data_IF_334469889875
#
_entry.id   IF_334469889875
#
_cell.length_a   1.000
_cell.length_b   1.000
_cell.length_c   1.000
_cell.angle_alpha   90.00
_cell.angle_beta   90.00
_cell.angle_gamma   90.00
#
_symmetry.space_group_name_H-M   'P 1'
#
loop_
_entity.id
_entity.type
_entity.pdbx_description
1 polymer ?
#
# COMPACT_ATOMS: atom_id res chain seq x y z
N UNK A 1 13.05 -6.88 -20.20
CA UNK A 1 13.16 -6.07 -19.24
C UNK A 1 13.34 -6.93 -17.86
N UNK A 2 14.25 -7.12 -17.44
CA UNK A 2 14.64 -8.04 -15.60
C UNK A 2 13.76 -7.09 -14.97
N UNK A 3 12.79 -7.16 -14.65
CA UNK A 3 11.90 -6.47 -13.45
C UNK A 3 12.07 -6.22 -12.78
N UNK A 4 12.70 -7.07 -11.45
CA UNK A 4 13.25 -7.19 -10.59
C UNK A 4 14.80 -6.48 -10.51
N UNK A 5 15.44 -6.71 -11.42
CA UNK A 5 17.01 -5.98 -11.28
C UNK A 5 17.82 -6.92 -10.31
N UNK A 6 17.41 -8.41 -9.96
CA UNK A 6 17.78 -8.71 -8.72
C UNK A 6 19.98 -8.44 -8.87
N UNK A 7 20.50 -8.30 -9.83
CA UNK A 7 21.93 -8.55 -9.77
C UNK A 7 22.26 -7.05 -9.30
N UNK A 8 21.54 -6.01 -9.79
CA UNK A 8 21.70 -4.90 -9.36
C UNK A 8 21.63 -4.40 -7.53
N UNK A 9 20.69 -4.79 -7.56
CA UNK A 9 20.20 -4.97 -6.19
C UNK A 9 21.00 -6.14 -5.53
N UNK A 10 21.38 -6.70 -5.44
CA UNK A 10 22.46 -7.50 -4.94
C UNK A 10 24.01 -7.04 -4.55
N UNK A 11 24.52 -6.28 -5.75
CA UNK A 11 25.41 -5.33 -6.40
C UNK A 11 25.31 -4.60 -5.11
N UNK A 12 24.15 -3.40 -5.43
CA UNK A 12 24.03 -2.58 -3.80
C UNK A 12 23.76 -2.41 -2.55
N UNK A 13 23.40 -3.83 -2.00
CA UNK A 13 23.62 -4.73 -0.82
C UNK A 13 25.15 -4.78 -0.71
N UNK A 14 25.75 -5.52 -1.55
CA UNK A 14 27.21 -5.33 -0.85
C UNK A 14 27.83 -3.92 -0.45
N UNK A 15 27.93 -3.14 -1.41
CA UNK A 15 28.08 -1.73 -1.57
C UNK A 15 27.71 -1.34 -0.01
N UNK A 16 26.16 -1.18 0.21
CA UNK A 16 25.92 -0.70 1.63
C UNK A 16 26.17 -1.29 2.72
N UNK A 17 26.88 -2.85 2.42
CA UNK A 17 27.54 -3.19 3.19
C UNK A 17 28.93 -3.05 3.82
N UNK A 18 29.59 -2.62 2.48
CA UNK A 18 30.83 -2.05 3.04
C UNK A 18 30.82 -0.67 3.63
N UNK A 19 29.64 -0.26 3.47
CA UNK A 19 29.48 1.33 4.11
C UNK A 19 29.08 1.15 5.37
N UNK A 20 28.28 0.48 5.58
CA UNK A 20 28.04 0.00 7.02
C UNK A 20 29.39 -0.38 7.81
N UNK A 21 30.01 -1.09 7.48
CA UNK A 21 30.93 -2.01 8.20
C UNK A 21 32.56 -0.45 8.45
N UNK A 22 32.44 0.83 7.76
CA UNK A 22 32.90 1.90 8.05
C UNK A 22 33.82 1.96 9.60
N UNK A 23 34.19 2.56 9.89
CA UNK A 23 34.91 2.44 11.32
C UNK A 23 34.01 3.81 11.64
N UNK A 24 33.75 4.95 10.75
CA UNK A 24 33.13 6.25 11.23
C UNK A 24 31.18 6.21 11.27
N UNK A 25 31.66 5.27 10.37
CA UNK A 25 29.69 4.81 9.98
C UNK A 25 29.12 5.95 10.67
N UNK A 26 29.10 5.43 11.92
CA UNK A 26 27.99 5.66 13.42
C UNK A 26 28.51 6.89 13.70
N UNK A 27 29.24 7.92 13.19
CA UNK A 27 29.55 9.29 13.58
C UNK A 27 28.53 10.60 13.02
N UNK A 28 27.62 9.72 11.73
CA UNK A 28 26.67 10.73 11.44
C UNK A 28 25.52 9.50 11.11
N UNK A 29 24.64 10.40 12.56
CA UNK A 29 23.25 9.39 13.11
C UNK A 29 22.31 9.17 11.84
N UNK A 30 22.47 10.19 11.09
CA UNK A 30 21.57 10.60 9.99
C UNK A 30 21.59 9.62 8.70
N UNK A 31 22.83 9.62 8.31
CA UNK A 31 23.55 9.00 7.27
C UNK A 31 23.21 7.25 7.65
N UNK A 32 23.79 7.04 8.69
CA UNK A 32 23.70 5.46 9.14
C UNK A 32 22.09 5.50 9.02
N UNK A 33 21.51 6.03 9.53
CA UNK A 33 20.14 5.07 9.10
C UNK A 33 19.45 5.09 7.66
N UNK A 34 19.51 6.00 7.35
CA UNK A 34 18.91 6.08 5.58
C UNK A 34 19.97 4.88 5.12
N UNK A 35 21.12 4.40 5.52
CA UNK A 35 21.71 3.49 5.21
C UNK A 35 21.49 2.26 4.95
N UNK A 36 21.05 1.82 6.66
CA UNK A 36 20.81 0.49 7.09
C UNK A 36 19.22 0.46 6.89
N UNK A 37 18.27 1.62 7.05
CA UNK A 37 17.04 1.06 5.85
C UNK A 37 16.91 0.54 4.31
N UNK A 38 18.01 1.61 3.70
CA UNK A 38 17.98 0.91 2.36
C UNK A 38 18.42 -0.59 2.25
N UNK A 39 19.81 -0.98 3.17
CA UNK A 39 20.60 -2.13 3.01
C UNK A 39 19.19 -3.44 3.74
N UNK A 40 18.62 -3.33 4.69
CA UNK A 40 17.41 -3.80 5.20
C UNK A 40 15.97 -3.82 4.13
N UNK A 41 15.49 -2.90 3.41
CA UNK A 41 14.77 -2.79 2.20
C UNK A 41 15.53 -3.80 0.99
N UNK A 42 16.00 -3.90 0.68
CA UNK A 42 16.50 -4.70 -0.36
C UNK A 42 17.38 -5.69 -0.17
N UNK A 43 17.37 -6.14 1.04
CA UNK A 43 17.71 -7.53 1.78
C UNK A 43 16.43 -8.37 1.43
N UNK A 44 15.45 -7.41 2.61
CA UNK A 44 13.98 -7.90 2.56
C UNK A 44 13.60 -8.56 0.89
N UNK A 45 13.27 -7.33 -0.10
CA UNK A 45 12.76 -7.67 -1.20
C UNK A 45 13.71 -9.04 -1.82
N UNK A 46 15.01 -9.10 -1.59
CA UNK A 46 16.07 -10.19 -2.71
C UNK A 46 15.54 -11.95 -1.81
N UNK A 47 15.25 -11.73 0.06
CA UNK A 47 14.73 -12.61 0.50
C UNK A 47 13.27 -12.99 -0.25
N UNK A 48 12.68 -12.28 -0.68
CA UNK A 48 11.17 -12.25 -0.83
C UNK A 48 10.96 -13.13 -2.06
N UNK A 49 11.92 -12.69 -3.29
CA UNK A 49 12.01 -13.36 -4.58
C UNK A 49 12.29 -14.36 -4.68
N UNK A 50 13.51 -14.80 -3.43
CA UNK A 50 13.94 -15.74 -3.36
C UNK A 50 13.12 -16.93 -2.99
N UNK A 51 12.38 -16.54 -1.91
CA UNK A 51 10.90 -17.42 -1.42
C UNK A 51 9.91 -18.03 -2.27
N UNK A 52 9.59 -16.85 -3.37
CA UNK A 52 8.84 -17.94 -4.34
C UNK A 52 9.54 -18.15 -5.67
N UNK A 53 10.47 -18.05 -5.34
CA UNK A 53 11.28 -18.89 -6.56
C UNK A 53 11.21 -20.59 -5.64
N UNK A 54 11.84 -20.54 -4.53
CA UNK A 54 11.16 -21.93 -3.71
C UNK A 54 10.14 -22.39 -3.87
N UNK A 55 8.89 -21.62 -3.10
CA UNK A 55 7.89 -22.16 -3.92
C UNK A 55 7.11 -22.59 -4.78
N UNK A 56 7.41 -21.34 -5.52
CA UNK A 56 7.43 -22.05 -7.22
C UNK A 56 7.82 -23.87 -7.68
N UNK A 57 9.38 -23.62 -7.31
CA UNK A 57 9.56 -25.15 -7.20
C UNK A 57 8.93 -26.10 -6.81
N UNK A 58 9.00 -26.00 -5.43
CA UNK A 58 8.05 -26.59 -4.64
C UNK A 58 6.53 -27.51 -5.03
N UNK A 59 5.71 -26.14 -5.67
CA UNK A 59 4.68 -26.73 -6.26
C UNK A 59 4.72 -27.16 -7.42
N UNK A 60 5.65 -27.18 -8.44
CA UNK A 60 6.04 -28.06 -9.54
C UNK A 60 6.28 -29.06 -9.00
N UNK A 61 7.16 -29.58 -8.26
CA UNK A 61 7.41 -30.93 -8.01
C UNK A 61 5.75 -31.27 -7.56
N UNK A 62 5.19 -30.80 -6.92
CA UNK A 62 3.82 -31.46 -5.78
C UNK A 62 3.01 -31.28 -7.42
N UNK A 63 3.02 -30.53 -8.27
CA UNK A 63 1.87 -30.76 -9.43
C UNK A 63 2.27 -32.16 -10.35
N UNK A 64 3.97 -32.14 -10.31
CA UNK A 64 4.06 -33.43 -11.08
C UNK A 64 3.30 -34.67 -10.53
N UNK A 65 3.81 -34.87 -8.89
CA UNK A 65 3.51 -36.18 -8.00
C UNK A 65 2.12 -36.16 -8.36
N UNK A 66 1.18 -34.69 -8.21
CA UNK A 66 -0.15 -34.66 -8.16
C UNK A 66 -0.87 -35.27 -9.74
N UNK A 67 -0.90 -35.11 -10.53
CA UNK A 67 -0.86 -35.33 -11.91
C UNK A 67 -0.22 -37.16 -12.18
N UNK A 68 0.24 -36.99 -11.28
CA UNK A 68 0.61 -39.13 -11.85
C UNK A 68 -0.09 -39.84 -10.95
N UNK A 69 -0.36 -39.43 -9.79
CA UNK A 69 -1.38 -39.95 -8.55
C UNK A 69 -2.49 -39.58 -9.41
N UNK A 70 -2.90 -38.94 -10.15
CA UNK A 70 -4.45 -38.42 -10.71
C UNK A 70 -5.35 -37.91 -9.14
N UNK A 71 -4.70 -36.79 -8.48
CA UNK A 71 -5.16 -36.54 -7.07
C UNK A 71 -5.68 -35.28 -6.82
N UNK A 72 -7.01 -35.41 -7.05
CA UNK A 72 -7.66 -33.84 -7.85
C UNK A 72 -7.78 -32.96 -5.83
N UNK A 73 -7.69 -33.67 -4.77
CA UNK A 73 -7.61 -32.74 -3.77
C UNK A 73 -6.41 -32.12 -3.61
N UNK A 74 -5.45 -32.46 -4.04
CA UNK A 74 -3.95 -31.64 -4.01
C UNK A 74 -3.75 -30.98 -5.12
N UNK A 75 -4.41 -30.99 -6.34
CA UNK A 75 -4.50 -30.71 -7.51
C UNK A 75 -5.43 -29.00 -7.30
N UNK A 76 -6.65 -28.94 -6.10
CA UNK A 76 -7.03 -27.96 -5.72
C UNK A 76 -6.18 -26.88 -4.92
N UNK A 77 -5.43 -27.89 -3.91
CA UNK A 77 -4.36 -26.70 -3.15
C UNK A 77 -3.85 -25.78 -3.75
N UNK A 78 -3.18 -26.56 -4.90
CA UNK A 78 -2.01 -26.40 -6.10
C UNK A 78 -2.61 -24.86 -6.59
N UNK A 79 -3.95 -24.86 -6.81
CA UNK A 79 -4.33 -23.69 -7.69
C UNK A 79 -4.54 -22.38 -6.57
N UNK A 80 -4.94 -22.73 -5.44
CA UNK A 80 -5.01 -21.71 -4.48
C UNK A 80 -3.94 -20.78 -3.92
N UNK A 81 -2.84 -22.07 -3.95
CA UNK A 81 -1.28 -21.66 -3.44
C UNK A 81 -0.63 -20.74 -5.09
N UNK A 82 -1.46 -21.25 -6.17
CA UNK A 82 -0.86 -20.07 -7.16
C UNK A 82 -1.50 -19.05 -7.26
N UNK A 83 -2.92 -19.29 -7.41
CA UNK A 83 -3.71 -17.84 -6.79
C UNK A 83 -2.88 -16.47 -6.04
N UNK A 84 -2.69 -17.02 -5.06
CA UNK A 84 -2.25 -16.77 -3.70
C UNK A 84 -0.69 -15.66 -4.46
N UNK A 85 0.23 -16.76 -4.65
CA UNK A 85 1.80 -16.60 -5.11
C UNK A 85 1.65 -14.96 -6.56
N UNK A 86 0.69 -15.56 -7.15
CA UNK A 86 0.20 -14.74 -8.28
C UNK A 86 -0.28 -13.45 -7.68
N UNK A 87 -1.02 -12.76 -6.75
CA UNK A 87 -1.30 -12.01 -6.13
C UNK A 87 -0.31 -11.10 -5.47
N UNK A 88 0.52 -12.14 -4.74
CA UNK A 88 1.70 -11.43 -3.87
C UNK A 88 2.77 -10.70 -4.98
N UNK A 89 2.83 -11.47 -6.08
CA UNK A 89 3.76 -11.33 -7.62
C UNK A 89 3.13 -9.24 -7.80
N UNK A 90 1.97 -9.12 -7.89
CA UNK A 90 1.55 -8.40 -8.51
C UNK A 90 1.79 -7.32 -7.55
N UNK A 91 1.29 -7.68 -6.25
CA UNK A 91 1.27 -6.50 -5.07
C UNK A 91 3.51 -5.93 -5.49
N UNK A 92 4.21 -7.10 -6.19
CA UNK A 92 5.57 -6.56 -5.43
C UNK A 92 5.78 -5.99 -6.88
N UNK A 93 5.01 -6.36 -7.87
CA UNK A 93 5.06 -5.49 -8.94
C UNK A 93 4.77 -3.92 -8.70
N UNK A 94 3.62 -3.73 -8.28
CA UNK A 94 3.24 -2.36 -7.59
C UNK A 94 4.64 -1.36 -7.27
N UNK A 95 5.09 -2.38 -6.06
CA UNK A 95 6.19 -1.95 -5.21
C UNK A 95 7.71 -1.54 -6.33
N UNK A 96 7.58 -2.06 -7.44
CA UNK A 96 8.83 -2.04 -7.80
C UNK A 96 8.39 -0.31 -8.59
N UNK A 97 6.96 0.03 -9.28
CA UNK A 97 6.98 1.06 -9.85
C UNK A 97 7.02 2.38 -9.36
N UNK A 98 7.16 2.34 -8.43
CA UNK A 98 7.05 3.52 -6.83
C UNK A 98 9.12 3.82 -6.32
N UNK A 99 9.27 5.04 -7.36
CA UNK A 99 10.63 5.05 -7.64
C UNK A 99 10.68 6.58 -7.22
N UNK A 100 9.78 6.98 -6.74
CA UNK A 100 9.65 8.34 -6.41
C UNK A 100 10.34 8.47 -5.30
N UNK A 101 11.17 9.95 -4.75
CA UNK A 101 12.01 9.88 -3.65
C UNK A 101 11.07 9.98 -2.10
N UNK A 102 9.80 10.30 -2.34
CA UNK A 102 8.70 10.03 -0.86
C UNK A 102 8.07 8.92 -1.18
N UNK A 103 8.40 8.14 -1.94
CA UNK A 103 6.90 7.26 -2.25
C UNK A 103 7.05 6.45 -0.94
N UNK A 104 8.47 5.69 -0.27
CA UNK A 104 8.75 5.32 1.09
C UNK A 104 7.75 5.80 2.37
N UNK A 105 7.86 7.23 2.20
CA UNK A 105 7.83 7.92 3.58
C UNK A 105 6.02 7.33 3.27
N UNK A 106 5.70 7.42 5.34
CA UNK A 106 4.42 7.48 5.80
C UNK A 106 3.92 9.25 4.72
N UNK A 107 2.29 8.91 5.25
CA UNK A 107 1.57 9.68 4.27
C UNK A 107 0.95 10.87 5.47
N UNK A 108 0.58 12.17 4.98
CA UNK A 108 -0.75 12.58 5.89
C UNK A 108 -2.13 12.57 5.04
N UNK A 109 -2.96 11.98 4.78
CA UNK A 109 -4.22 12.37 4.03
C UNK A 109 -5.31 12.71 5.04
N UNK A 110 -5.60 14.10 4.21
CA UNK A 110 -5.98 15.13 4.19
C UNK A 110 -7.74 14.96 3.44
N UNK A 111 -8.93 14.95 4.08
CA UNK A 111 -9.92 15.03 3.43
C UNK A 111 -10.97 16.54 3.90
N UNK A 112 -10.96 17.48 2.85
CA UNK A 112 -11.97 18.05 2.91
C UNK A 112 -13.42 18.07 2.25
N UNK A 113 -14.34 18.29 2.68
CA UNK A 113 -15.90 18.01 2.29
C UNK A 113 -16.15 19.66 1.36
N UNK A 114 -16.15 19.48 -0.06
CA UNK A 114 -16.36 20.37 -0.75
C UNK A 114 -17.93 21.28 -0.61
N UNK A 115 -18.44 22.29 -1.50
CA UNK A 115 -19.28 22.90 -1.33
C UNK A 115 -20.79 21.90 -1.55
N UNK A 116 -21.59 21.86 -1.02
CA UNK A 116 -22.43 20.74 -0.95
C UNK A 116 -23.25 20.76 0.69
N UNK A 117 -22.91 21.28 1.93
CA UNK A 117 -23.27 20.93 2.75
C UNK A 117 -23.25 19.87 3.35
N UNK A 118 -24.22 19.38 4.11
CA UNK A 118 -24.51 18.10 4.84
C UNK A 118 -24.14 16.69 3.87
N UNK A 119 -24.30 17.07 2.59
CA UNK A 119 -23.94 15.81 1.82
C UNK A 119 -22.63 15.69 1.38
N UNK A 120 -22.22 16.83 1.15
CA UNK A 120 -20.70 16.48 0.69
C UNK A 120 -20.02 16.68 2.17
N UNK A 121 -20.29 16.72 3.36
CA UNK A 121 -19.91 16.14 4.41
C UNK A 121 -20.19 14.99 5.15
N UNK A 122 -21.46 14.21 4.39
CA UNK A 122 -21.18 12.81 4.72
C UNK A 122 -20.68 11.92 3.82
N UNK A 123 -20.65 12.77 2.75
CA UNK A 123 -19.38 12.11 1.14
C UNK A 123 -18.01 11.75 1.99
N UNK A 124 -17.35 12.91 2.67
CA UNK A 124 -16.46 13.13 3.36
C UNK A 124 -15.83 12.16 3.74
N UNK A 125 -16.99 12.29 4.98
CA UNK A 125 -16.98 10.39 5.81
C UNK A 125 -17.42 8.98 5.52
N UNK A 126 -17.64 9.01 4.41
CA UNK A 126 -17.74 7.59 3.32
C UNK A 126 -16.29 7.97 2.88
N UNK A 127 -15.28 8.78 2.69
CA UNK A 127 -14.26 8.66 2.09
C UNK A 127 -13.09 8.32 3.35
N UNK A 128 -13.66 9.09 4.48
CA UNK A 128 -12.98 8.89 5.67
C UNK A 128 -12.48 7.23 6.50
N UNK A 129 -14.03 6.43 5.79
CA UNK A 129 -14.12 5.12 6.23
C UNK A 129 -13.25 3.86 5.19
N UNK A 130 -13.45 4.92 3.93
CA UNK A 130 -12.73 3.76 2.74
C UNK A 130 -11.52 3.49 3.13
N UNK A 131 -10.65 4.86 3.28
CA UNK A 131 -9.06 4.93 3.52
C UNK A 131 -8.81 4.48 4.78
N UNK A 132 -9.84 4.63 5.84
CA UNK A 132 -9.45 3.74 6.63
C UNK A 132 -9.13 2.44 6.89
N UNK A 133 -10.10 1.58 6.17
CA UNK A 133 -10.09 0.49 6.02
C UNK A 133 -9.66 -0.04 5.16
N UNK A 134 -8.96 0.78 4.15
CA UNK A 134 -7.80 0.66 3.13
C UNK A 134 -6.32 0.09 3.94
N UNK A 135 -5.63 0.81 4.50
CA UNK A 135 -5.24 1.31 5.34
C UNK A 135 -4.97 0.06 6.57
N UNK A 136 -5.84 -0.10 7.03
CA UNK A 136 -6.18 -1.44 7.92
C UNK A 136 -6.08 -2.66 7.11
N UNK A 137 -6.56 -2.75 6.59
CA UNK A 137 -6.58 -4.34 5.22
C UNK A 137 -5.00 -3.93 4.76
N UNK A 138 -4.20 -3.24 4.48
CA UNK A 138 -2.79 -2.86 3.93
C UNK A 138 -2.06 -3.20 5.35
N UNK A 139 -2.60 -3.31 6.59
CA UNK A 139 -1.44 -3.86 7.88
C UNK A 139 -1.01 -2.52 7.83
N UNK A 140 -1.61 -1.13 7.85
CA UNK A 140 -1.11 0.11 7.87
C UNK A 140 -1.14 0.47 9.32
N UNK A 141 -0.79 1.39 10.14
CA UNK A 141 -0.78 1.92 11.46
C UNK A 141 -1.57 3.60 10.69
N UNK A 142 -2.77 3.64 11.32
CA UNK A 142 -3.13 4.92 11.33
C UNK A 142 -3.72 5.78 12.62
N UNK A 143 -3.28 6.62 12.75
CA UNK A 143 -3.25 7.88 13.66
C UNK A 143 -4.48 8.59 13.16
N UNK A 144 -5.54 9.28 14.11
CA UNK A 144 -6.17 10.23 13.55
C UNK A 144 -5.38 11.96 13.86
N UNK A 145 -5.06 12.58 13.75
CA UNK A 145 -4.23 13.64 13.75
C UNK A 145 -5.61 15.05 14.38
N UNK A 146 -6.35 15.55 13.24
CA UNK A 146 -7.30 16.60 13.47
C UNK A 146 -8.72 15.72 12.74
N UNK A 147 -9.73 16.18 13.29
CA UNK A 147 -11.07 15.98 12.74
C UNK A 147 -12.14 17.39 12.74
N UNK A 148 -12.54 17.44 12.12
CA UNK A 148 -13.83 18.66 12.17
C UNK A 148 -15.01 18.32 11.91
N UNK A 149 -15.92 17.61 12.71
CA UNK A 149 -17.60 17.22 12.70
C UNK A 149 -18.35 18.40 11.90
N UNK A 150 -18.85 17.71 10.93
CA UNK A 150 -20.44 18.46 10.02
C UNK A 150 -21.11 18.82 11.13
N UNK A 151 -21.84 20.03 11.10
CA UNK A 151 -22.68 20.87 11.82
C UNK A 151 -24.16 19.69 11.97
N UNK A 152 -24.54 18.65 11.24
CA UNK A 152 -25.54 18.36 11.44
C UNK A 152 -25.34 16.66 11.04
N UNK A 153 -24.68 16.47 9.91
CA UNK A 153 -23.92 14.99 9.59
C UNK A 153 -22.74 15.06 9.02
N UNK A 154 -21.83 13.82 8.51
CA UNK A 154 -20.71 13.68 8.30
C UNK A 154 -19.33 14.56 8.66
N UNK A 155 -18.32 15.24 7.74
CA UNK A 155 -17.40 15.63 8.63
C UNK A 155 -17.14 16.96 7.39
N UNK A 156 -16.11 18.10 7.89
CA UNK A 156 -16.06 19.01 7.20
C UNK A 156 -14.44 19.04 6.60
N UNK A 157 -13.77 18.11 7.68
CA UNK A 157 -12.31 17.82 7.58
C UNK A 157 -11.93 16.88 8.28
N UNK A 158 -10.92 16.10 7.96
CA UNK A 158 -10.05 15.04 8.19
C UNK A 158 -9.00 15.00 7.94
N UNK A 159 -7.74 15.17 9.19
CA UNK A 159 -6.08 14.64 8.85
C UNK A 159 -5.63 13.50 9.18
N UNK A 160 -4.97 12.30 8.45
CA UNK A 160 -4.92 10.99 9.42
C UNK A 160 -3.47 11.12 9.22
N UNK A 161 -2.47 10.47 9.30
CA UNK A 161 -1.32 10.22 10.08
C UNK A 161 -1.31 8.56 9.38
N UNK A 162 -0.76 8.04 8.35
CA UNK A 162 -0.41 7.24 8.17
C UNK A 162 0.53 5.98 7.88
N UNK A 163 1.16 5.37 8.57
CA UNK A 163 2.23 4.87 8.77
C UNK A 163 2.52 3.29 7.86
N UNK A 164 3.49 3.19 7.18
CA UNK A 164 3.81 2.22 6.72
C UNK A 164 4.54 2.15 5.07
N UNK A 165 5.21 0.88 5.16
CA UNK A 165 5.58 1.30 3.81
C UNK A 165 5.28 1.14 2.58
N UNK A 166 5.77 2.22 1.60
CA UNK A 166 4.99 2.63 0.51
C UNK A 166 3.65 3.24 0.61
N UNK A 167 3.18 3.78 1.74
CA UNK A 167 2.23 4.48 2.13
C UNK A 167 1.82 5.65 0.90
N UNK A 168 2.81 6.53 1.10
CA UNK A 168 2.95 7.94 0.37
C UNK A 168 2.58 7.56 -1.02
N UNK A 169 3.71 6.47 -1.55
CA UNK A 169 3.40 5.81 -3.14
C UNK A 169 2.43 5.48 -3.61
N UNK A 170 1.51 4.95 -2.51
CA UNK A 170 0.28 3.75 -3.06
C UNK A 170 -1.08 5.08 -3.13
N UNK A 171 -0.40 5.84 -2.12
CA UNK A 171 -1.89 7.31 -1.83
C UNK A 171 -1.86 8.54 -3.06
N UNK A 172 -0.32 8.50 -3.09
CA UNK A 172 0.19 9.56 -4.36
C UNK A 172 -1.43 9.77 -5.71
N UNK A 173 -1.55 8.55 -5.75
CA UNK A 173 -3.09 8.78 -7.05
C UNK A 173 -3.95 9.03 -6.75
N UNK A 174 -4.51 9.11 -5.39
CA UNK A 174 -5.86 9.63 -4.78
C UNK A 174 -5.81 10.82 -4.52
N UNK A 175 -4.68 11.72 -5.05
CA UNK A 175 -4.78 13.57 -4.63
C UNK A 175 -5.80 13.46 -5.58
N UNK A 176 -6.96 14.66 -5.30
CA UNK A 176 -8.37 15.12 -6.49
C UNK A 176 -8.77 15.43 -6.07
N UNK A 177 -10.06 15.50 -6.61
CA UNK A 177 -11.63 15.61 -6.14
C UNK A 177 -11.97 14.75 -6.43
N UNK A 178 -12.69 13.74 -5.32
CA UNK A 178 -13.88 12.75 -5.35
C UNK A 178 -14.58 13.46 -5.76
N UNK A 179 -15.77 12.57 -6.46
CA UNK A 179 -17.18 13.04 -7.00
C UNK A 179 -18.18 12.21 -6.65
N UNK A 180 -18.83 11.92 -5.90
CA UNK A 180 -20.58 11.32 -5.59
C UNK A 180 -21.90 11.86 -6.41
N UNK A 181 -22.29 10.76 -6.67
CA UNK A 181 -23.89 11.30 -7.50
C UNK A 181 -24.83 10.01 -6.74
N UNK A 182 -25.24 10.29 -6.18
CA UNK A 182 -26.37 9.68 -5.19
C UNK A 182 -28.08 10.11 -5.20
N UNK A 183 -28.67 9.76 -4.73
CA UNK A 183 -29.99 9.86 -4.13
C UNK A 183 -29.58 9.86 -2.78
N UNK A 184 -30.01 11.53 -2.21
CA UNK A 184 -29.35 12.37 -1.00
C UNK A 184 -30.43 11.49 -0.06
N UNK A 185 -30.17 11.02 0.96
CA UNK A 185 -31.15 10.78 2.09
C UNK A 185 -31.24 11.64 3.07
N UNK A 186 -30.67 13.08 3.09
CA UNK A 186 -31.08 14.65 3.64
C UNK A 186 -31.90 15.06 2.87
N UNK A 187 -32.24 14.53 1.45
CA UNK A 187 -33.05 15.55 0.59
C UNK A 187 -34.61 15.16 0.84
N UNK A 188 -35.59 15.54 1.30
CA UNK A 188 -37.15 14.98 1.83
C UNK A 188 -37.76 14.52 0.57
N UNK A 189 -37.65 15.40 -0.91
CA UNK A 189 -37.85 15.10 -2.12
C UNK A 189 -37.17 13.51 -3.27
N UNK A 190 -36.24 12.75 -2.25
CA UNK A 190 -35.16 11.76 -3.27
C UNK A 190 -34.84 12.66 -4.57
N UNK A 191 -34.19 13.73 -4.63
CA UNK A 191 -33.84 13.84 -5.98
C UNK A 191 -32.71 13.32 -5.97
N UNK A 192 -31.32 13.34 -7.34
CA UNK A 192 -29.70 12.93 -7.24
C UNK A 192 -29.15 14.25 -7.20
N UNK A 193 -28.47 13.99 -6.22
CA UNK A 193 -27.36 15.58 -5.62
C UNK A 193 -25.84 14.82 -6.11
N UNK A 194 -24.63 15.62 -6.74
CA UNK A 194 -24.01 15.50 -7.11
C UNK A 194 -22.96 15.96 -5.63
N UNK A 195 -21.76 15.76 -5.11
CA UNK A 195 -21.19 15.96 -4.19
C UNK A 195 -19.53 15.80 -4.11
N UNK A 196 -19.27 16.71 -3.69
CA UNK A 196 -17.64 16.91 -4.24
C UNK A 196 -16.60 16.55 -2.30
N UNK A 197 -15.39 15.70 -2.70
CA UNK A 197 -14.62 15.93 -1.45
C UNK A 197 -13.03 16.65 -1.94
N UNK A 198 -12.63 16.69 -1.67
CA UNK A 198 -11.27 16.71 -1.63
C UNK A 198 -10.11 15.86 -0.66
N UNK A 199 -8.94 15.37 -1.13
CA UNK A 199 -8.27 14.83 -0.93
C UNK A 199 -6.97 15.05 -1.73
N UNK A 200 -6.10 15.63 -0.22
CA UNK A 200 -4.60 15.68 -0.46
C UNK A 200 -3.81 14.50 0.37
N UNK A 201 -2.41 14.62 -0.22
CA UNK A 201 -1.80 12.96 0.32
C UNK A 201 -0.65 14.40 0.86
#
# INVERSE_FOLDING_TARGET
>A
MNFFDLDQKSKRVKELEVEAAEQDFWSDQERAQKVLQELNWFREEISTINEWRNNLEELRDLLELALTENDEEVLSEIDVDLERLSSELAHMELRTLLKGEFDRSNAYLTIHSGAGGTESQDWASMLLRMYTRWAERSGFKVDLIDLLPGDEAGIKSVTLFIQGENVFGNLRGEKGVHRLVRISPFDASGRRHTSFSSVDV
#
